data_IF_952854714804
#
_entry.id   IF_952854714804
#
_cell.length_a   1.000
_cell.length_b   1.000
_cell.length_c   1.000
_cell.angle_alpha   90.00
_cell.angle_beta   90.00
_cell.angle_gamma   90.00
#
_symmetry.space_group_name_H-M   'P 1'
#
loop_
_entity.id
_entity.type
_entity.pdbx_description
1 polymer ?
#
# COMPACT_ATOMS: atom_id res chain seq x y z
N UNK A 1 68.85 9.04 10.61
CA UNK A 1 67.87 8.66 11.52
C UNK A 1 66.73 9.80 11.88
N UNK A 2 67.38 11.25 12.39
CA UNK A 2 66.77 12.35 12.44
C UNK A 2 65.65 13.05 11.29
N UNK A 3 66.11 12.95 10.55
CA UNK A 3 65.69 13.80 9.12
C UNK A 3 64.44 12.66 8.56
N UNK A 4 64.45 11.62 8.56
CA UNK A 4 63.93 10.46 8.23
C UNK A 4 62.16 10.47 9.07
N UNK A 5 62.64 10.58 10.39
CA UNK A 5 61.25 10.88 11.62
C UNK A 5 60.62 12.33 11.25
N UNK A 6 61.86 13.26 11.06
CA UNK A 6 61.28 14.35 11.01
C UNK A 6 59.98 14.44 9.67
N UNK A 7 60.42 14.49 8.51
CA UNK A 7 59.67 13.69 7.21
C UNK A 7 58.11 13.09 7.58
N UNK A 8 58.24 11.81 8.88
CA UNK A 8 57.27 11.74 9.37
C UNK A 8 56.14 12.23 10.04
N UNK A 9 57.07 13.10 11.03
CA UNK A 9 55.94 13.83 11.63
C UNK A 9 55.57 14.90 11.15
N UNK A 10 55.91 15.71 9.51
CA UNK A 10 55.56 16.56 8.60
C UNK A 10 54.19 15.86 8.19
N UNK A 11 54.15 14.51 7.60
CA UNK A 11 53.85 13.84 6.36
C UNK A 11 52.24 13.67 7.66
N UNK A 12 52.21 13.17 8.42
CA UNK A 12 51.44 13.53 9.74
C UNK A 12 50.61 14.39 9.61
N UNK A 13 50.83 15.35 10.31
CA UNK A 13 50.71 16.30 10.45
C UNK A 13 49.58 17.34 9.35
N UNK A 14 50.25 17.22 8.24
CA UNK A 14 49.61 17.38 6.96
C UNK A 14 48.15 16.69 6.39
N UNK A 15 48.37 15.58 6.58
CA UNK A 15 47.07 14.56 6.92
C UNK A 15 46.26 14.84 7.78
N UNK A 16 46.88 15.09 8.72
CA UNK A 16 45.51 15.12 10.45
C UNK A 16 44.78 17.04 9.24
N UNK A 17 45.71 17.41 9.32
CA UNK A 17 45.36 19.19 9.18
C UNK A 17 44.21 19.07 7.58
N UNK A 18 44.41 18.05 6.24
CA UNK A 18 43.48 17.74 5.41
C UNK A 18 42.42 17.09 5.94
N UNK A 19 42.50 16.06 6.55
CA UNK A 19 40.87 15.64 7.39
C UNK A 19 40.18 16.41 7.56
N UNK A 20 40.65 17.07 9.29
CA UNK A 20 40.22 18.18 9.30
C UNK A 20 39.50 19.00 8.61
N UNK A 21 40.62 19.99 7.63
CA UNK A 21 39.82 20.73 6.80
C UNK A 21 38.46 20.37 5.80
N UNK A 22 38.74 18.90 5.61
CA UNK A 22 37.72 18.23 5.06
C UNK A 22 36.38 17.79 5.92
N UNK A 23 36.55 17.68 7.15
CA UNK A 23 35.46 17.87 8.15
C UNK A 23 34.68 18.86 8.15
N UNK A 24 35.79 20.10 8.15
CA UNK A 24 35.02 21.20 8.44
C UNK A 24 34.37 21.81 7.33
N UNK A 25 34.85 21.22 5.55
CA UNK A 25 34.09 21.42 4.99
C UNK A 25 33.09 20.86 4.36
N UNK A 26 32.84 19.55 5.14
CA UNK A 26 31.58 18.71 4.72
C UNK A 26 30.85 19.56 5.74
N UNK A 27 31.22 19.90 7.20
CA UNK A 27 30.15 20.40 8.20
C UNK A 27 29.52 21.79 7.79
N UNK A 28 29.96 22.34 7.09
CA UNK A 28 29.59 23.81 6.14
C UNK A 28 28.75 23.22 5.20
N UNK A 29 28.83 22.27 3.96
CA UNK A 29 28.50 21.93 3.18
C UNK A 29 27.04 20.82 3.18
N UNK A 30 27.05 20.45 4.57
CA UNK A 30 25.51 19.79 5.10
C UNK A 30 24.93 20.43 5.68
N UNK A 31 25.27 21.78 5.82
CA UNK A 31 24.10 22.77 7.00
C UNK A 31 24.50 22.66 7.79
N UNK A 32 25.21 22.18 8.71
CA UNK A 32 24.94 21.98 9.79
C UNK A 32 25.33 23.00 10.74
N UNK A 33 24.16 23.47 11.78
CA UNK A 33 24.12 24.43 12.61
C UNK A 33 24.10 23.58 14.07
N UNK A 34 24.71 24.48 14.83
CA UNK A 34 24.77 23.82 16.54
C UNK A 34 23.56 23.13 16.99
N UNK A 35 22.45 24.02 16.52
CA UNK A 35 20.87 23.51 17.12
C UNK A 35 20.51 22.30 16.60
N UNK A 36 20.68 22.07 14.82
CA UNK A 36 20.38 20.52 14.48
C UNK A 36 20.95 19.40 14.90
N UNK A 37 22.43 19.70 15.37
CA UNK A 37 23.01 18.57 15.64
C UNK A 37 22.11 18.40 17.27
N UNK A 38 22.35 19.28 18.05
CA UNK A 38 21.42 18.95 19.77
C UNK A 38 20.30 18.45 18.79
N UNK A 39 19.53 19.04 17.86
CA UNK A 39 17.98 18.29 17.70
C UNK A 39 18.27 16.74 17.50
N UNK A 40 19.11 16.28 16.36
CA UNK A 40 19.67 15.55 16.12
C UNK A 40 20.01 14.15 17.39
N UNK A 41 20.53 14.85 17.76
CA UNK A 41 20.95 13.90 19.54
C UNK A 41 19.36 13.53 20.18
N UNK A 42 19.14 14.45 20.67
CA UNK A 42 18.01 14.66 21.16
C UNK A 42 16.57 13.16 20.71
N UNK A 43 16.46 13.59 19.15
CA UNK A 43 15.58 12.40 18.55
C UNK A 43 16.75 11.13 18.94
N UNK A 44 17.95 11.03 19.02
CA UNK A 44 18.84 9.60 18.94
C UNK A 44 18.37 9.05 20.34
N UNK A 45 18.88 10.12 21.16
CA UNK A 45 18.62 9.54 22.48
C UNK A 45 16.57 9.02 22.89
N UNK A 46 16.27 9.50 22.46
CA UNK A 46 14.79 9.38 22.45
C UNK A 46 14.36 8.10 21.85
N UNK A 47 14.88 7.77 20.64
CA UNK A 47 14.83 6.31 20.01
C UNK A 47 15.51 5.43 20.92
N UNK A 48 16.74 5.75 20.89
CA UNK A 48 17.35 4.53 22.02
C UNK A 48 16.62 4.26 23.30
N UNK A 49 16.26 5.10 23.93
CA UNK A 49 15.62 4.96 25.32
C UNK A 49 14.18 4.32 24.98
N UNK A 50 13.22 4.16 24.32
CA UNK A 50 12.89 3.53 23.54
C UNK A 50 13.12 2.29 23.38
N UNK A 51 13.82 2.15 22.47
CA UNK A 51 14.11 0.53 22.05
C UNK A 51 14.67 -0.04 23.17
N UNK A 52 15.63 0.18 24.40
CA UNK A 52 16.29 0.02 25.36
C UNK A 52 15.24 -0.31 26.65
N UNK A 53 14.09 0.23 27.10
CA UNK A 53 13.48 0.78 28.02
C UNK A 53 12.07 0.20 27.97
N UNK A 54 11.44 0.51 26.80
CA UNK A 54 10.11 -0.03 26.39
C UNK A 54 10.00 -1.75 27.08
N UNK A 55 8.53 -1.91 27.62
CA UNK A 55 8.19 -3.01 27.90
C UNK A 55 7.90 -3.82 27.17
N UNK A 56 8.01 -3.91 26.05
CA UNK A 56 7.31 -4.86 25.14
C UNK A 56 8.41 -4.78 23.65
N UNK A 57 8.97 -5.84 23.05
CA UNK A 57 9.56 -5.82 21.16
C UNK A 57 8.96 -4.54 20.48
N UNK A 58 10.06 -4.22 20.36
CA UNK A 58 9.79 -2.64 19.51
C UNK A 58 10.31 -2.57 17.94
N UNK A 59 9.53 -2.09 16.82
CA UNK A 59 9.63 -2.63 15.59
C UNK A 59 10.39 -1.19 15.30
N UNK A 60 11.88 -1.55 14.73
CA UNK A 60 12.56 -0.38 13.88
C UNK A 60 12.00 0.30 13.20
N UNK A 61 11.20 -0.65 12.27
CA UNK A 61 10.21 0.40 10.90
C UNK A 61 8.69 1.04 11.76
N UNK A 62 8.30 0.29 12.51
CA UNK A 62 7.37 1.23 13.36
C UNK A 62 7.85 2.62 14.05
N UNK A 63 8.93 2.04 14.66
CA UNK A 63 9.24 3.97 15.56
C UNK A 63 9.83 4.88 14.65
N UNK A 64 10.57 4.84 13.58
CA UNK A 64 10.64 5.50 12.37
C UNK A 64 9.68 6.02 11.99
N UNK A 65 8.68 5.31 11.17
CA UNK A 65 7.53 5.58 10.42
C UNK A 65 6.67 6.60 11.34
N UNK A 66 6.59 6.21 12.63
CA UNK A 66 5.99 6.97 13.44
C UNK A 66 6.82 7.99 13.89
N UNK A 67 7.89 8.54 13.90
CA UNK A 67 8.75 9.34 14.02
C UNK A 67 8.19 10.20 12.59
N UNK A 68 8.51 10.22 11.38
CA UNK A 68 8.50 10.53 10.42
C UNK A 68 7.08 10.76 10.04
N UNK A 69 5.84 10.54 10.64
CA UNK A 69 4.40 10.39 10.18
C UNK A 69 4.05 12.00 11.61
N UNK A 70 4.69 12.23 12.53
CA UNK A 70 4.90 12.90 13.96
C UNK A 70 5.37 14.17 13.60
N UNK A 71 6.32 14.17 12.50
CA UNK A 71 7.30 15.46 11.56
C UNK A 71 6.62 15.81 10.85
N UNK A 72 5.64 15.33 9.99
CA UNK A 72 4.57 15.95 8.87
C UNK A 72 3.53 16.12 9.23
N UNK A 73 2.35 15.29 10.28
CA UNK A 73 1.86 16.77 11.16
C UNK A 73 2.01 17.36 11.99
N UNK A 74 3.29 17.91 12.22
CA UNK A 74 3.81 19.07 13.11
C UNK A 74 3.49 20.34 11.91
N UNK A 75 3.45 19.87 10.55
CA UNK A 75 3.24 21.24 9.60
C UNK A 75 1.76 21.73 9.73
N UNK A 76 0.78 21.03 10.20
CA UNK A 76 -0.68 21.83 10.87
C UNK A 76 -1.18 21.35 9.36
N UNK A 77 -0.68 21.12 8.74
CA UNK A 77 -1.15 20.92 6.96
C UNK A 77 -2.35 19.45 6.87
N UNK A 78 -3.70 19.42 6.63
CA UNK A 78 -4.18 18.39 6.75
C UNK A 78 -3.70 17.81 5.31
N UNK A 79 -3.36 18.23 4.21
CA UNK A 79 -3.21 17.63 3.07
C UNK A 79 -1.55 17.08 2.74
N UNK A 80 -0.62 17.60 4.25
CA UNK A 80 0.88 16.89 4.13
C UNK A 80 0.57 15.98 4.91
N UNK A 81 0.80 14.05 3.99
CA UNK A 81 0.91 13.19 4.95
C UNK A 81 2.18 12.23 5.03
N UNK A 82 2.65 11.83 5.68
CA UNK A 82 3.58 10.63 5.03
C UNK A 82 2.95 9.29 4.53
N UNK A 83 3.59 8.92 3.89
CA UNK A 83 2.94 7.50 3.65
C UNK A 83 3.92 6.51 3.74
N UNK A 84 3.89 5.63 4.33
CA UNK A 84 4.75 4.30 4.92
C UNK A 84 3.97 3.57 3.77
N UNK A 85 5.17 2.63 3.26
CA UNK A 85 5.36 1.66 2.02
C UNK A 85 4.10 0.90 1.83
N UNK A 86 3.24 0.66 3.00
CA UNK A 86 2.26 -0.03 2.81
C UNK A 86 0.73 1.04 2.35
N UNK A 87 0.83 1.86 3.05
CA UNK A 87 -0.01 2.95 2.60
C UNK A 87 0.35 3.82 1.04
N UNK A 88 1.30 3.69 0.88
CA UNK A 88 1.64 3.88 -0.92
C UNK A 88 1.26 3.10 -2.02
N UNK A 89 2.17 1.57 -1.41
CA UNK A 89 1.22 0.39 -2.33
C UNK A 89 -0.55 0.67 -2.54
N UNK A 90 -0.91 0.96 -1.20
CA UNK A 90 -2.60 0.82 -1.15
C UNK A 90 -3.31 1.78 -2.02
N UNK A 91 -2.47 3.08 -2.12
CA UNK A 91 -2.39 3.72 -2.86
C UNK A 91 -2.61 4.17 -4.56
N UNK A 92 -1.62 3.12 -4.68
CA UNK A 92 -0.94 2.67 -6.05
C UNK A 92 -1.94 2.05 -6.80
N UNK A 93 -2.42 0.98 -5.65
CA UNK A 93 -3.59 0.09 -6.30
C UNK A 93 -5.02 0.84 -6.41
N UNK A 94 -5.37 1.24 -5.76
CA UNK A 94 -6.78 2.80 -5.91
C UNK A 94 -6.19 2.94 -7.43
N UNK A 95 -5.56 3.93 -7.88
CA UNK A 95 -5.18 4.72 -8.88
C UNK A 95 -5.26 3.77 -9.98
N UNK A 96 -4.66 2.85 -9.98
CA UNK A 96 -4.46 1.93 -11.10
C UNK A 96 -5.76 1.48 -11.34
N UNK A 97 -6.34 1.23 -10.48
CA UNK A 97 -7.94 0.31 -10.33
C UNK A 97 -7.70 -0.93 -10.92
N UNK A 98 -6.20 -1.52 -10.21
CA UNK A 98 -6.19 -3.50 -10.12
C UNK A 98 -5.17 -3.27 -8.92
N UNK A 99 -5.05 -4.71 -8.23
CA UNK A 99 -4.54 -5.22 -7.33
C UNK A 99 -3.85 -6.58 -7.62
N UNK A 100 -2.48 -7.09 -7.34
CA UNK A 100 -2.29 -8.28 -7.31
C UNK A 100 -2.48 -9.56 -6.52
N UNK A 101 -3.17 -10.81 -6.61
CA UNK A 101 -4.16 -11.35 -5.82
C UNK A 101 -5.00 -12.67 -6.45
N UNK A 102 -6.01 -13.04 -5.90
CA UNK A 102 -6.91 -13.96 -6.02
C UNK A 102 -8.06 -13.35 -6.56
N UNK A 103 -8.43 -11.94 -6.58
CA UNK A 103 -9.51 -11.75 -6.81
C UNK A 103 -10.98 -11.88 -5.92
N UNK A 104 -10.48 -12.04 -4.48
CA UNK A 104 -12.17 -12.40 -3.37
C UNK A 104 -11.80 -11.12 -2.82
N UNK A 105 -13.19 -10.44 -2.14
CA UNK A 105 -13.61 -10.01 -1.09
C UNK A 105 -13.35 -10.65 0.31
N UNK A 106 -12.37 -10.66 1.23
CA UNK A 106 -12.88 -10.93 2.48
C UNK A 106 -13.21 -10.09 3.38
N UNK A 107 -14.12 -10.77 4.32
CA UNK A 107 -14.61 -10.00 5.57
C UNK A 107 -14.10 -11.16 6.55
N UNK A 108 -13.97 -10.26 8.12
CA UNK A 108 -14.19 -11.22 9.61
C UNK A 108 -14.98 -11.12 10.01
N UNK A 109 -16.14 -12.08 10.37
CA UNK A 109 -16.95 -11.92 11.63
C UNK A 109 -16.75 -11.42 12.71
N UNK A 110 -17.44 -11.53 13.92
CA UNK A 110 -17.15 -11.18 15.08
C UNK A 110 -16.77 -12.54 16.07
N UNK A 111 -16.39 -13.72 15.45
CA UNK A 111 -15.51 -14.93 15.77
C UNK A 111 -14.18 -14.79 15.91
N UNK A 112 -13.81 -13.65 14.70
CA UNK A 112 -12.56 -13.13 13.93
C UNK A 112 -12.08 -14.64 13.05
N UNK A 113 -12.95 -15.16 12.52
CA UNK A 113 -12.66 -15.84 10.94
C UNK A 113 -12.61 -15.26 10.03
N UNK A 114 -12.09 -15.50 9.04
CA UNK A 114 -12.26 -14.72 7.79
C UNK A 114 -12.52 -15.73 6.96
N UNK A 115 -14.14 -14.89 6.13
CA UNK A 115 -14.67 -15.70 5.02
C UNK A 115 -14.71 -14.88 3.94
N UNK A 116 -14.98 -15.65 3.28
CA UNK A 116 -15.24 -14.94 1.70
C UNK A 116 -16.55 -14.29 1.63
N UNK A 117 -16.59 -13.39 1.18
CA UNK A 117 -18.12 -12.40 1.38
C UNK A 117 -18.24 -12.03 -0.26
N UNK A 118 -17.34 -12.07 -1.03
CA UNK A 118 -17.73 -11.97 -2.61
C UNK A 118 -16.23 -12.60 -3.33
N UNK A 119 -16.47 -13.00 -4.38
CA UNK A 119 -15.92 -13.24 -5.31
C UNK A 119 -15.90 -12.32 -6.69
N UNK A 120 -15.16 -12.31 -7.36
CA UNK A 120 -15.16 -10.83 -8.23
C UNK A 120 -14.81 -11.91 -9.78
N UNK A 121 -15.70 -11.24 -10.48
CA UNK A 121 -15.88 -12.00 -11.80
C UNK A 121 -14.71 -12.17 -12.73
N UNK A 122 -14.22 -13.25 -13.20
CA UNK A 122 -13.57 -13.75 -14.17
C UNK A 122 -12.13 -13.54 -13.32
N UNK A 123 -11.75 -13.86 -12.26
CA UNK A 123 -10.72 -13.50 -11.20
C UNK A 123 -10.30 -15.39 -11.14
N UNK A 124 -9.26 -15.35 -10.63
CA UNK A 124 -8.42 -16.86 -10.52
C UNK A 124 -8.91 -17.35 -9.09
N UNK A 125 -9.74 -16.79 -8.43
CA UNK A 125 -9.99 -17.27 -7.15
C UNK A 125 -11.62 -18.00 -7.65
N UNK A 126 -12.58 -16.85 -8.68
CA UNK A 126 -13.72 -17.59 -9.31
C UNK A 126 -13.24 -18.98 -9.93
N UNK A 127 -12.38 -19.02 -10.98
CA UNK A 127 -11.63 -19.76 -11.37
C UNK A 127 -11.53 -21.16 -10.96
N UNK A 128 -10.92 -20.71 -9.97
CA UNK A 128 -10.54 -22.41 -8.54
C UNK A 128 -11.78 -22.60 -8.54
N UNK A 129 -12.66 -22.43 -8.22
CA UNK A 129 -13.85 -22.27 -7.37
C UNK A 129 -14.20 -21.83 -6.23
N UNK A 130 -13.61 -21.12 -5.32
CA UNK A 130 -13.85 -20.15 -3.78
C UNK A 130 -15.52 -19.64 -4.27
N UNK A 131 -16.03 -19.26 -3.30
CA UNK A 131 -17.18 -19.03 -3.43
C UNK A 131 -17.65 -18.42 -2.02
N UNK A 132 -18.78 -17.43 -1.93
CA UNK A 132 -18.63 -16.88 -0.84
C UNK A 132 -19.59 -17.73 0.09
N UNK A 133 -19.38 -17.80 1.17
CA UNK A 133 -19.34 -18.41 2.55
C UNK A 133 -18.29 -19.16 3.02
N UNK A 134 -17.51 -19.60 2.03
CA UNK A 134 -15.74 -20.50 2.58
C UNK A 134 -15.40 -19.39 3.46
N UNK A 135 -14.85 -20.13 4.53
CA UNK A 135 -13.92 -19.97 5.78
C UNK A 135 -12.87 -19.86 5.36
N UNK A 136 -11.77 -18.97 5.19
CA UNK A 136 -10.48 -19.69 4.84
C UNK A 136 -9.49 -19.49 6.59
N UNK A 137 -8.83 -20.89 6.20
CA UNK A 137 -8.17 -21.56 7.17
C UNK A 137 -6.82 -21.44 7.44
N UNK A 138 -6.23 -21.86 6.54
CA UNK A 138 -4.96 -21.28 6.00
C UNK A 138 -4.37 -21.01 4.69
N UNK A 139 -3.19 -19.93 4.66
CA UNK A 139 -2.93 -19.39 3.34
C UNK A 139 -1.29 -20.15 3.68
N UNK A 140 -0.79 -21.03 1.93
CA UNK A 140 0.45 -21.67 1.91
C UNK A 140 0.60 -22.65 3.19
N UNK A 141 -0.53 -23.15 3.89
CA UNK A 141 0.07 -23.98 4.85
C UNK A 141 0.29 -23.59 6.44
N UNK A 142 -0.04 -21.64 6.28
CA UNK A 142 0.13 -21.41 7.82
C UNK A 142 -1.44 -20.83 7.94
N UNK A 143 -1.41 -21.55 9.16
CA UNK A 143 -2.85 -21.17 9.62
C UNK A 143 -2.95 -19.71 9.99
N UNK A 144 -4.16 -19.13 9.53
CA UNK A 144 -4.89 -17.64 9.48
C UNK A 144 -5.52 -17.32 10.29
N UNK A 145 -6.54 -18.35 11.44
CA UNK A 145 -7.40 -18.29 12.35
C UNK A 145 -7.09 -17.33 13.75
N UNK A 146 -5.51 -17.04 13.93
CA UNK A 146 -4.94 -15.75 15.03
C UNK A 146 -4.47 -14.72 14.19
N UNK A 147 -4.43 -14.57 13.27
CA UNK A 147 -3.91 -13.69 12.05
C UNK A 147 -4.88 -12.08 11.95
N UNK A 148 -4.24 -11.13 12.04
CA UNK A 148 -5.06 -10.03 12.06
C UNK A 148 -5.82 -9.96 10.63
N UNK A 149 -6.61 -9.50 10.32
CA UNK A 149 -7.16 -9.32 8.78
C UNK A 149 -6.65 -8.86 7.87
N UNK A 150 -5.46 -7.84 8.19
CA UNK A 150 -4.45 -7.33 7.19
C UNK A 150 -3.61 -8.42 6.85
N UNK A 151 -3.02 -8.98 7.86
CA UNK A 151 -2.12 -9.90 7.32
C UNK A 151 -2.39 -10.99 6.40
N UNK A 152 -3.89 -11.31 6.85
CA UNK A 152 -4.18 -12.56 6.33
C UNK A 152 -3.96 -11.82 4.42
N UNK A 153 -4.60 -10.82 4.51
CA UNK A 153 -5.15 -9.97 3.22
C UNK A 153 -3.36 -10.23 2.48
N UNK A 154 -2.28 -9.62 3.50
CA UNK A 154 -1.04 -9.46 3.20
C UNK A 154 -0.30 -11.21 2.58
N UNK A 155 -0.77 -12.53 3.15
CA UNK A 155 -0.40 -13.46 2.32
C UNK A 155 -0.84 -14.07 1.35
N UNK A 156 -2.65 -13.89 0.98
CA UNK A 156 -3.30 -13.95 -0.22
C UNK A 156 -2.59 -12.77 -1.02
N UNK A 157 -2.42 -12.16 -1.05
CA UNK A 157 -1.98 -11.21 -2.17
C UNK A 157 -0.39 -11.62 -2.29
N UNK A 158 0.14 -10.79 -3.79
CA UNK A 158 1.60 -11.43 -4.15
C UNK A 158 2.12 -11.31 -5.87
N UNK A 159 2.98 -11.29 -5.77
CA UNK A 159 3.80 -11.32 -7.26
C UNK A 159 2.45 -11.92 -8.31
N UNK A 160 1.89 -11.35 -9.48
CA UNK A 160 1.34 -11.72 -10.58
C UNK A 160 2.08 -12.85 -11.29
N UNK A 161 1.24 -14.45 -11.56
CA UNK A 161 1.84 -15.52 -11.78
C UNK A 161 2.43 -16.27 -10.64
N UNK A 162 2.71 -16.06 -9.49
CA UNK A 162 3.08 -16.72 -8.77
C UNK A 162 1.24 -17.59 -7.99
N UNK A 163 1.75 -18.69 -7.44
CA UNK A 163 0.91 -20.07 -6.58
C UNK A 163 0.97 -19.44 -5.17
N UNK A 164 -0.64 -20.11 -4.82
CA UNK A 164 -0.81 -19.43 -3.50
C UNK A 164 -2.03 -20.70 -3.24
N UNK A 165 -1.54 -21.41 -1.91
CA UNK A 165 -2.77 -22.54 -1.32
C UNK A 165 -3.59 -21.61 -0.76
N UNK A 166 -4.60 -21.75 -1.15
CA UNK A 166 -5.99 -21.06 -0.31
C UNK A 166 -6.26 -22.99 0.80
N UNK A 167 -6.32 -22.85 1.84
CA UNK A 167 -7.20 -23.90 2.87
C UNK A 167 -8.39 -23.02 3.19
N UNK A 168 -9.53 -23.96 2.58
CA UNK A 168 -10.92 -23.06 3.17
C UNK A 168 -11.63 -24.30 3.95
N UNK A 169 -12.69 -23.97 4.43
CA UNK A 169 -13.71 -25.36 5.29
C UNK A 169 -14.94 -24.45 4.57
N UNK A 170 -15.72 -25.23 3.43
CA UNK A 170 -17.22 -25.41 3.21
C UNK A 170 -17.72 -26.50 3.55
N UNK A 171 -18.90 -26.18 4.37
CA UNK A 171 -19.81 -27.22 5.13
C UNK A 171 -19.57 -28.37 5.66
N UNK A 172 -18.31 -27.81 6.50
CA UNK A 172 -17.41 -28.71 7.55
C UNK A 172 -16.27 -29.29 6.82
N UNK A 173 -16.41 -29.32 5.41
CA UNK A 173 -15.18 -30.09 4.93
C UNK A 173 -14.38 -29.00 4.48
N UNK A 174 -13.07 -29.60 4.69
CA UNK A 174 -11.91 -28.64 4.53
C UNK A 174 -11.32 -29.35 3.34
N UNK A 175 -10.90 -27.84 2.36
CA UNK A 175 -10.60 -28.47 0.50
C UNK A 175 -9.40 -27.26 0.47
N UNK A 176 -8.26 -27.63 -0.15
CA UNK A 176 -7.29 -27.12 -0.96
C UNK A 176 -7.37 -26.60 -2.03
N UNK A 177 -7.01 -25.36 -2.53
CA UNK A 177 -7.04 -24.66 -3.97
C UNK A 177 -5.80 -23.97 -4.65
N UNK A 178 -4.79 -24.71 -5.14
CA UNK A 178 -3.88 -23.68 -5.80
C UNK A 178 -4.12 -22.81 -6.66
N UNK A 179 -4.07 -21.68 -6.38
CA UNK A 179 -4.41 -20.67 -7.55
C UNK A 179 -3.39 -19.95 -7.92
N UNK A 180 -3.47 -19.59 -9.12
CA UNK A 180 -2.10 -18.32 -9.48
C UNK A 180 -2.75 -16.99 -9.78
N UNK A 181 -1.68 -16.15 -8.82
CA UNK A 181 -2.17 -14.62 -8.64
C UNK A 181 -2.57 -14.09 -10.14
N UNK A 182 -3.40 -13.48 -10.21
CA UNK A 182 -2.97 -12.45 -11.25
C UNK A 182 -2.89 -10.73 -10.88
N UNK A 183 -3.04 -9.92 -11.89
CA UNK A 183 -3.59 -8.62 -11.84
C UNK A 183 -5.03 -8.22 -12.34
N UNK A 184 -5.58 -7.92 -10.71
CA UNK A 184 -7.08 -7.90 -10.59
C UNK A 184 -7.82 -7.02 -11.33
N UNK A 185 -8.44 -6.72 -11.97
CA UNK A 185 -8.77 -5.34 -12.43
C UNK A 185 -10.57 -4.92 -11.58
N UNK A 186 -10.35 -3.91 -11.29
CA UNK A 186 -11.81 -3.46 -10.20
C UNK A 186 -12.49 -2.56 -11.22
N UNK A 187 -13.59 -2.93 -11.58
CA UNK A 187 -14.61 -2.08 -12.68
C UNK A 187 -14.94 -1.31 -11.77
N UNK A 188 -14.66 0.01 -12.59
CA UNK A 188 -14.69 1.11 -11.56
C UNK A 188 -16.32 2.11 -12.16
N UNK A 189 -16.12 1.58 -13.13
CA UNK A 189 -18.16 2.10 -13.75
C UNK A 189 -19.19 0.58 -13.76
N UNK A 190 -20.60 1.31 -13.71
CA UNK A 190 -21.39 0.28 -13.64
C UNK A 190 -22.86 1.15 -14.68
N UNK A 191 -23.05 0.61 -14.87
CA UNK A 191 -24.48 0.85 -15.81
C UNK A 191 -25.57 0.08 -16.23
N UNK A 192 -26.94 0.99 -16.05
CA UNK A 192 -28.24 0.18 -16.45
C UNK A 192 -29.09 1.33 -17.48
N UNK A 193 -29.79 0.53 -18.11
CA UNK A 193 -30.87 1.53 -18.84
C UNK A 193 -31.93 1.21 -17.51
N UNK A 194 -32.75 2.62 -17.12
CA UNK A 194 -34.12 2.48 -16.19
C UNK A 194 -35.21 3.15 -17.25
N UNK A 195 -36.18 2.76 -16.40
CA UNK A 195 -37.63 3.56 -17.08
C UNK A 195 -37.19 4.53 -18.06
N UNK A 196 -38.42 5.08 -19.11
CA UNK A 196 -38.57 6.13 -19.77
C UNK A 196 -37.10 6.16 -20.70
N UNK A 197 -35.87 5.10 -20.70
CA UNK A 197 -34.76 5.24 -21.53
C UNK A 197 -33.95 5.97 -21.03
N UNK A 198 -33.95 6.11 -19.86
CA UNK A 198 -32.88 7.14 -19.07
C UNK A 198 -31.66 6.32 -19.12
N UNK A 199 -30.39 6.31 -18.91
CA UNK A 199 -29.46 5.84 -19.16
C UNK A 199 -28.90 6.55 -17.48
N UNK A 200 -28.47 5.05 -16.60
CA UNK A 200 -27.44 5.44 -15.57
C UNK A 200 -26.41 4.61 -15.77
N UNK A 201 -25.45 6.26 -15.60
CA UNK A 201 -23.78 5.27 -15.49
C UNK A 201 -23.08 5.77 -13.56
N UNK A 202 -22.99 4.98 -13.20
CA UNK A 202 -22.44 5.26 -11.83
C UNK A 202 -21.17 5.16 -11.91
N UNK A 203 -20.22 5.76 -11.32
CA UNK A 203 -18.72 5.46 -11.60
C UNK A 203 -18.28 5.64 -10.06
N UNK A 204 -17.74 5.01 -9.05
CA UNK A 204 -17.17 4.53 -8.15
C UNK A 204 -16.02 5.09 -7.67
N UNK A 205 -14.97 5.51 -8.58
CA UNK A 205 -13.43 6.00 -8.80
C UNK A 205 -12.85 6.04 -10.09
N UNK A 206 -12.15 7.37 -10.15
CA UNK A 206 -10.96 7.50 -11.27
C UNK A 206 -9.71 6.70 -11.16
N UNK A 207 -10.00 5.85 -11.86
CA UNK A 207 -8.86 5.22 -12.33
C UNK A 207 -8.28 5.18 -13.34
N UNK A 208 -7.08 4.23 -14.03
CA UNK A 208 -6.54 3.91 -15.37
C UNK A 208 -7.32 3.74 -16.46
N UNK A 209 -8.51 3.18 -15.98
CA UNK A 209 -9.25 2.57 -17.09
C UNK A 209 -10.75 2.90 -16.96
N UNK A 210 -10.69 3.88 -16.17
CA UNK A 210 -12.53 4.37 -16.10
C UNK A 210 -13.12 5.66 -16.99
N UNK A 211 -12.01 6.10 -18.09
CA UNK A 211 -12.23 6.87 -19.04
C UNK A 211 -12.87 5.83 -20.02
N UNK A 212 -12.23 4.55 -20.19
CA UNK A 212 -12.61 3.82 -21.43
C UNK A 212 -13.51 2.91 -20.88
N UNK A 213 -14.22 2.70 -19.66
CA UNK A 213 -15.10 1.83 -18.74
C UNK A 213 -16.33 2.83 -18.98
N UNK A 214 -16.49 3.99 -18.59
CA UNK A 214 -17.59 4.94 -19.23
C UNK A 214 -17.78 5.39 -20.43
N UNK A 215 -16.89 4.88 -21.43
CA UNK A 215 -17.01 5.21 -22.89
C UNK A 215 -18.10 3.91 -23.33
N UNK A 216 -17.77 2.45 -23.03
CA UNK A 216 -18.13 1.51 -23.16
C UNK A 216 -20.03 1.41 -22.75
N UNK A 217 -19.66 1.82 -21.48
CA UNK A 217 -20.87 1.46 -20.97
C UNK A 217 -22.03 2.86 -21.39
N UNK A 218 -21.68 4.16 -21.95
CA UNK A 218 -22.42 5.09 -22.49
C UNK A 218 -22.87 4.25 -23.94
N UNK A 219 -21.58 4.20 -24.88
CA UNK A 219 -21.79 3.42 -26.64
C UNK A 219 -23.30 2.04 -25.93
N UNK A 220 -22.80 1.73 -25.37
CA UNK A 220 -23.95 0.37 -24.95
C UNK A 220 -25.42 1.04 -24.88
N UNK A 221 -25.59 1.53 -23.85
CA UNK A 221 -26.71 2.53 -23.41
C UNK A 221 -27.38 2.94 -24.44
N UNK A 222 -26.81 4.01 -25.70
CA UNK A 222 -26.95 4.46 -26.74
C UNK A 222 -27.39 3.38 -27.94
N UNK A 223 -26.87 2.29 -27.72
CA UNK A 223 -27.17 1.33 -28.76
C UNK A 223 -29.03 1.04 -28.29
N UNK A 224 -29.01 0.69 -26.72
CA UNK A 224 -30.24 0.35 -26.23
C UNK A 224 -31.36 1.29 -26.74
N UNK A 225 -30.92 2.67 -26.85
CA UNK A 225 -32.02 3.52 -26.82
C UNK A 225 -32.02 4.62 -26.36
N UNK A 226 -30.69 4.81 -25.44
CA UNK A 226 -30.78 5.84 -24.66
C UNK A 226 -31.34 7.47 -24.49
N UNK A 227 -32.07 8.50 -24.21
CA UNK A 227 -33.05 9.46 -24.50
C UNK A 227 -31.89 10.52 -23.15
N UNK A 228 -31.39 10.53 -22.57
CA UNK A 228 -31.29 11.25 -21.14
C UNK A 228 -29.74 10.50 -20.26
N UNK A 229 -29.52 10.76 -19.99
CA UNK A 229 -28.13 10.19 -18.69
C UNK A 229 -28.21 10.74 -17.80
N UNK A 230 -27.96 10.02 -16.45
CA UNK A 230 -27.65 10.00 -15.17
C UNK A 230 -26.49 9.67 -14.66
N UNK A 231 -25.44 10.43 -14.31
CA UNK A 231 -24.07 10.11 -14.06
C UNK A 231 -24.01 10.21 -12.79
N UNK A 232 -24.11 9.29 -12.08
CA UNK A 232 -24.21 8.98 -10.41
C UNK A 232 -21.96 9.15 -9.76
N UNK A 233 -22.06 9.89 -9.24
CA UNK A 233 -20.57 10.49 -8.68
C UNK A 233 -20.96 10.19 -6.81
N UNK A 234 -21.87 9.77 -6.41
CA UNK A 234 -22.14 9.81 -5.22
C UNK A 234 -21.28 9.16 -4.62
N UNK A 235 -20.73 9.24 -2.97
CA UNK A 235 -19.74 8.23 -2.79
C UNK A 235 -18.28 8.24 -3.43
N UNK A 236 -18.13 8.77 -4.82
CA UNK A 236 -16.87 8.54 -5.53
C UNK A 236 -15.96 9.19 -4.90
N UNK A 237 -14.55 8.90 -3.77
CA UNK A 237 -13.46 9.84 -3.30
C UNK A 237 -12.70 10.40 -4.16
N UNK A 238 -13.15 10.65 -5.59
CA UNK A 238 -11.96 11.05 -6.40
C UNK A 238 -11.41 10.23 -7.55
N UNK A 239 -10.04 10.40 -7.61
CA UNK A 239 -8.82 9.23 -7.96
C UNK A 239 -7.87 10.31 -8.74
N UNK A 240 -7.23 9.28 -10.37
CA UNK A 240 -6.76 10.30 -11.08
C UNK A 240 -7.26 11.10 -11.61
N UNK A 241 -7.07 12.34 -11.80
CA UNK A 241 -7.78 13.75 -12.51
C UNK A 241 -7.24 14.00 -14.32
N UNK A 242 -6.50 13.05 -14.56
CA UNK A 242 -6.70 12.66 -15.94
C UNK A 242 -7.78 11.84 -16.62
N UNK A 243 -8.01 10.95 -15.78
CA UNK A 243 -9.10 9.88 -16.00
C UNK A 243 -10.36 10.62 -15.99
N UNK A 244 -10.55 11.92 -15.44
CA UNK A 244 -11.48 12.83 -14.60
C UNK A 244 -11.82 13.42 -16.06
N UNK A 245 -10.54 14.37 -16.77
CA UNK A 245 -10.20 15.26 -17.50
C UNK A 245 -10.75 14.18 -19.21
N UNK A 246 -9.82 13.35 -19.27
CA UNK A 246 -10.40 12.27 -20.48
C UNK A 246 -11.97 11.86 -20.99
#
# INVERSE_FOLDING_TARGET
>A
MKKILKNIIIALLIAIFSSLSTLVVIYYALGFNQQGFFNLMRFITAYRFIEMKYVNDTSDVDLIDGAIDGMVKSLNDPHSNYLSPKMYQNLMEQTQGSFAGIGVIMGMDNEKNIHIIGVLENSPGLKAGLQVGDQITAVDGTSVTQMAFDEVAAHVRGEPGTNVVITIVRDGAQQDFTITRDNIKLKTVDHEMLENNIGYIQIASFSEDTAQEFKDAYTDLQNQGMKSLVIDLRNNPGGLLTSCVE
#
